data_IF_813486974543
#
_entry.id   IF_813486974543
#
_cell.length_a   1.000
_cell.length_b   1.000
_cell.length_c   1.000
_cell.angle_alpha   90.00
_cell.angle_beta   90.00
_cell.angle_gamma   90.00
#
_symmetry.space_group_name_H-M   'P 1'
#
loop_
_entity.id
_entity.type
_entity.pdbx_description
1 polymer ?
#
# COMPACT_ATOMS: atom_id res chain seq x y z
N UNK A 1 -13.27 -6.39 -16.19
CA UNK A 1 -12.91 -5.92 -15.14
C UNK A 1 -13.90 -4.65 -14.82
N UNK A 2 -14.00 -4.64 -13.51
CA UNK A 2 -15.50 -3.58 -13.11
C UNK A 2 -14.83 -2.95 -11.77
N UNK A 3 -14.65 -1.78 -11.63
CA UNK A 3 -14.37 -1.13 -9.87
C UNK A 3 -15.33 -0.20 -9.41
N UNK A 4 -16.15 -0.22 -8.24
CA UNK A 4 -16.71 0.05 -7.62
C UNK A 4 -16.30 0.86 -6.56
N UNK A 5 -16.35 2.61 -6.13
CA UNK A 5 -15.56 3.09 -5.07
C UNK A 5 -16.84 2.52 -3.91
N UNK A 6 -16.14 1.94 -2.78
CA UNK A 6 -16.89 2.11 -1.75
C UNK A 6 -16.68 2.54 -0.81
N UNK A 7 -17.60 4.07 -0.38
CA UNK A 7 -17.76 5.16 0.84
C UNK A 7 -18.15 3.99 2.09
N UNK A 8 -16.47 4.38 3.21
CA UNK A 8 -17.37 4.20 4.23
C UNK A 8 -17.32 5.52 5.10
N UNK A 9 -18.08 5.35 6.41
CA UNK A 9 -17.74 6.03 7.72
C UNK A 9 -16.35 6.37 8.24
N UNK A 10 -15.91 7.07 8.97
CA UNK A 10 -14.36 7.59 9.47
C UNK A 10 -13.95 6.24 10.50
N UNK A 11 -13.46 5.86 10.24
CA UNK A 11 -13.04 4.56 10.93
C UNK A 11 -11.87 5.06 12.11
N UNK A 12 -12.23 4.98 13.32
CA UNK A 12 -11.47 5.01 14.32
C UNK A 12 -10.75 3.81 14.93
N UNK A 13 -10.00 4.53 15.95
CA UNK A 13 -8.70 2.58 16.46
C UNK A 13 -10.07 1.84 17.08
N UNK A 14 -9.57 0.60 16.88
CA UNK A 14 -10.45 -0.19 17.57
C UNK A 14 -11.52 -0.84 16.72
N UNK A 15 -12.16 -0.17 15.64
CA UNK A 15 -13.08 -0.42 14.79
C UNK A 15 -12.94 -1.59 14.15
N UNK A 16 -13.54 -2.47 14.09
CA UNK A 16 -13.68 -3.91 13.16
C UNK A 16 -14.05 -3.45 11.71
N UNK A 17 -12.83 -3.18 11.22
CA UNK A 17 -12.44 -3.23 9.75
C UNK A 17 -13.05 -3.58 8.81
N UNK A 18 -13.49 -5.10 9.13
CA UNK A 18 -14.18 -6.07 8.03
C UNK A 18 -15.71 -6.08 8.40
N UNK A 19 -16.02 -5.73 9.37
CA UNK A 19 -17.63 -5.03 9.87
C UNK A 19 -18.00 -3.65 8.63
N UNK A 20 -17.15 -3.15 8.95
CA UNK A 20 -17.45 -1.44 8.62
C UNK A 20 -17.48 -2.00 6.76
N UNK A 21 -16.39 -1.99 6.70
CA UNK A 21 -16.34 -2.55 5.07
C UNK A 21 -17.96 -3.44 4.32
N UNK A 22 -18.30 -4.73 5.50
CA UNK A 22 -19.07 -4.91 4.48
C UNK A 22 -20.86 -4.11 5.04
N UNK A 23 -20.90 -3.49 6.22
CA UNK A 23 -21.91 -2.42 6.13
C UNK A 23 -21.81 -1.96 4.45
N UNK A 24 -21.37 -1.25 4.85
CA UNK A 24 -20.62 -0.30 3.82
C UNK A 24 -20.75 -0.67 2.42
N UNK A 25 -21.02 -2.07 1.86
CA UNK A 25 -20.86 -2.73 0.68
C UNK A 25 -22.34 -2.22 0.53
N UNK A 26 -23.08 -3.29 1.84
CA UNK A 26 -24.71 -3.53 1.91
C UNK A 26 -25.39 -2.14 1.89
N UNK A 27 -24.57 -0.92 2.14
CA UNK A 27 -25.48 0.20 2.60
C UNK A 27 -25.46 0.79 0.82
N UNK A 28 -24.80 0.55 0.23
CA UNK A 28 -24.32 0.94 -1.10
C UNK A 28 -24.87 -0.24 -2.35
N UNK A 29 -25.39 -1.30 -2.05
CA UNK A 29 -26.39 -2.30 -2.61
C UNK A 29 -25.17 -2.91 -3.71
N UNK A 30 -23.92 -2.88 -3.32
CA UNK A 30 -22.84 -3.42 -3.58
C UNK A 30 -22.51 -4.96 -2.93
N UNK A 31 -22.96 -6.22 -3.76
CA UNK A 31 -23.40 -7.67 -3.58
C UNK A 31 -21.58 -8.15 -3.46
N UNK A 32 -21.42 -8.74 -2.85
CA UNK A 32 -19.75 -9.26 -2.37
C UNK A 32 -19.95 -10.82 -3.29
N UNK A 33 -19.34 -11.09 -4.31
CA UNK A 33 -19.29 -12.51 -5.08
C UNK A 33 -17.90 -13.32 -4.96
N UNK A 34 -17.56 -14.46 -4.83
CA UNK A 34 -16.60 -14.95 -5.17
C UNK A 34 -15.81 -14.76 -6.19
N UNK A 35 -14.33 -14.66 -6.05
CA UNK A 35 -13.29 -14.07 -6.84
C UNK A 35 -13.65 -12.48 -7.80
N UNK A 36 -14.19 -11.53 -6.14
CA UNK A 36 -13.98 -10.61 -6.05
C UNK A 36 -12.78 -10.56 -5.54
N UNK A 37 -12.19 -8.63 -5.39
CA UNK A 37 -10.85 -8.37 -5.38
C UNK A 37 -11.37 -7.14 -4.58
N UNK A 38 -11.04 -7.08 -2.86
CA UNK A 38 -11.49 -5.54 -2.14
C UNK A 38 -9.80 -5.37 -2.05
N UNK A 39 -9.53 -4.26 -2.46
CA UNK A 39 -8.79 -2.89 -2.85
C UNK A 39 -8.68 -2.49 -1.33
N UNK A 40 -8.01 -1.95 -0.35
CA UNK A 40 -8.11 -1.31 0.64
C UNK A 40 -7.07 -0.42 1.37
N UNK A 41 -7.66 0.60 1.55
CA UNK A 41 -6.01 1.93 1.79
C UNK A 41 -5.50 1.37 3.05
N UNK A 42 -4.15 1.34 2.86
CA UNK A 42 -3.34 0.99 4.08
C UNK A 42 -3.74 1.93 5.43
N UNK A 43 -3.89 2.65 4.69
CA UNK A 43 -4.49 4.12 6.07
C UNK A 43 -5.65 3.64 7.14
N UNK A 44 -7.12 2.80 6.36
CA UNK A 44 -7.89 2.45 7.55
C UNK A 44 -7.23 1.91 8.27
N UNK A 45 -6.79 0.66 7.51
CA UNK A 45 -5.92 -0.39 8.61
C UNK A 45 -5.69 0.63 9.55
N UNK A 46 -4.61 1.32 9.54
CA UNK A 46 -3.59 1.52 9.92
C UNK A 46 -3.99 2.23 11.52
N UNK A 47 -5.23 3.28 10.99
CA UNK A 47 -6.17 3.97 11.84
C UNK A 47 -6.91 2.68 12.76
N UNK A 48 -7.20 1.74 12.04
CA UNK A 48 -8.14 0.92 13.07
C UNK A 48 -7.07 0.74 14.32
N UNK A 49 -5.64 0.05 13.60
CA UNK A 49 -4.61 -0.87 14.43
C UNK A 49 -3.93 0.55 15.92
N UNK A 50 -5.04 1.60 15.44
CA UNK A 50 -4.05 2.37 16.58
C UNK A 50 -2.66 3.45 15.82
N UNK A 51 -2.08 3.06 14.82
CA UNK A 51 -0.99 3.55 13.98
C UNK A 51 -1.33 4.81 13.74
N UNK A 52 -1.53 5.63 14.68
CA UNK A 52 -2.43 7.15 14.51
C UNK A 52 -1.42 7.83 15.84
N UNK A 53 -0.01 8.96 15.38
CA UNK A 53 0.60 9.39 16.39
C UNK A 53 0.36 11.06 16.39
N UNK A 54 0.45 11.08 17.45
CA UNK A 54 0.12 12.73 17.74
C UNK A 54 1.76 13.28 18.08
N UNK A 55 1.70 14.67 16.80
CA UNK A 55 3.25 14.78 16.71
C UNK A 55 3.84 15.38 18.23
N UNK A 56 3.41 16.47 18.99
CA UNK A 56 3.47 17.17 20.45
C UNK A 56 3.99 15.63 21.28
N UNK A 57 3.63 14.69 21.23
CA UNK A 57 3.85 13.18 21.82
C UNK A 57 5.61 13.08 21.35
N UNK A 58 6.18 13.03 20.43
CA UNK A 58 7.60 12.72 19.83
C UNK A 58 8.11 13.64 20.48
N UNK A 59 9.53 13.10 20.93
CA UNK A 59 10.67 13.77 21.60
C UNK A 59 12.05 13.34 20.51
N UNK A 60 12.10 14.25 19.55
CA UNK A 60 13.05 14.48 18.38
C UNK A 60 14.29 14.43 19.17
N UNK A 61 15.04 13.57 18.59
CA UNK A 61 16.65 13.67 18.90
C UNK A 61 17.27 14.09 17.83
N UNK A 62 18.56 14.53 18.32
CA UNK A 62 19.41 15.33 17.97
C UNK A 62 19.93 15.07 15.93
N UNK A 63 19.64 13.97 15.76
CA UNK A 63 19.59 13.06 14.56
C UNK A 63 18.14 13.99 13.52
N UNK A 64 17.23 13.95 14.06
CA UNK A 64 15.91 13.92 13.90
C UNK A 64 15.88 15.27 13.52
N UNK A 65 16.38 16.31 14.22
CA UNK A 65 16.71 17.73 14.25
C UNK A 65 17.43 18.12 12.84
N UNK A 66 18.86 17.48 12.58
CA UNK A 66 19.42 17.45 11.76
C UNK A 66 18.74 16.96 10.59
N UNK A 67 18.28 16.12 10.24
CA UNK A 67 17.05 15.30 9.13
C UNK A 67 16.16 16.55 8.90
N UNK A 68 15.49 16.95 9.73
CA UNK A 68 14.53 17.89 9.48
C UNK A 68 15.20 19.64 9.28
N UNK A 69 16.24 20.05 9.19
CA UNK A 69 16.93 21.09 8.96
C UNK A 69 17.37 20.78 7.59
N UNK A 70 17.90 19.56 7.14
CA UNK A 70 18.31 19.19 6.06
C UNK A 70 17.05 19.24 4.70
N UNK A 71 15.88 19.04 5.14
CA UNK A 71 14.81 18.42 4.13
C UNK A 71 13.90 19.38 4.44
N UNK A 72 13.61 20.20 5.45
CA UNK A 72 12.72 21.36 5.63
C UNK A 72 11.94 20.49 6.15
N UNK A 73 12.05 19.49 7.41
CA UNK A 73 10.92 18.81 8.02
C UNK A 73 10.78 19.51 9.27
N UNK A 74 9.41 18.96 10.30
CA UNK A 74 9.15 18.85 11.29
C UNK A 74 10.17 17.97 12.22
N UNK A 75 10.65 18.52 13.23
CA UNK A 75 11.92 17.51 14.18
C UNK A 75 10.87 16.37 14.14
N UNK A 76 10.38 16.22 14.81
CA UNK A 76 8.97 15.21 15.71
C UNK A 76 8.87 14.15 14.28
N UNK A 77 8.58 15.01 13.30
CA UNK A 77 7.95 14.10 12.14
C UNK A 77 9.19 13.50 11.01
N UNK A 78 10.61 13.95 11.01
CA UNK A 78 11.24 13.53 11.25
C UNK A 78 12.26 12.56 11.79
N UNK A 79 11.81 12.27 13.18
CA UNK A 79 11.87 11.35 14.14
C UNK A 79 11.15 10.09 14.16
N UNK A 80 9.67 10.14 13.79
CA UNK A 80 9.04 9.15 13.33
C UNK A 80 9.74 8.59 11.92
N UNK A 81 10.17 8.89 10.90
CA UNK A 81 11.22 8.60 9.83
C UNK A 81 11.89 7.92 10.17
N UNK A 82 12.96 8.41 11.37
CA UNK A 82 14.12 7.81 11.87
C UNK A 82 13.61 6.14 12.49
N UNK A 83 12.32 6.48 12.92
CA UNK A 83 12.34 5.14 13.88
C UNK A 83 11.41 4.20 12.83
N UNK A 84 10.98 4.13 11.35
CA UNK A 84 10.17 3.53 10.63
C UNK A 84 10.80 3.42 9.38
N UNK A 85 11.97 3.57 9.52
CA UNK A 85 12.75 3.35 7.81
C UNK A 85 13.59 2.28 8.20
N UNK A 86 14.01 1.35 7.62
CA UNK A 86 15.07 0.82 7.20
C UNK A 86 16.27 1.37 6.75
N UNK A 87 15.84 2.19 6.02
CA UNK A 87 17.07 3.08 5.27
C UNK A 87 16.75 4.36 4.69
N UNK A 88 17.18 5.38 4.78
CA UNK A 88 17.43 6.39 3.97
C UNK A 88 18.29 6.71 2.86
N UNK A 89 17.83 7.12 1.86
CA UNK A 89 18.44 7.56 1.03
C UNK A 89 18.84 8.71 0.19
N UNK A 90 17.94 10.13 0.78
CA UNK A 90 17.94 10.94 0.86
C UNK A 90 16.68 11.85 0.68
N UNK A 91 16.55 12.70 -0.08
CA UNK A 91 15.55 13.30 -0.54
C UNK A 91 15.55 14.65 -0.85
N UNK A 92 14.34 15.62 -1.00
CA UNK A 92 14.08 16.91 -1.64
C UNK A 92 13.34 17.60 -0.55
N UNK A 93 13.32 18.89 -0.44
CA UNK A 93 12.41 19.49 0.37
C UNK A 93 10.86 19.29 1.10
N UNK A 94 11.01 18.74 1.93
CA UNK A 94 9.50 18.15 2.38
C UNK A 94 8.99 16.57 2.68
N UNK A 95 10.16 16.26 1.56
CA UNK A 95 9.73 14.71 1.18
C UNK A 95 11.16 13.85 1.35
N UNK A 96 11.60 12.93 2.08
CA UNK A 96 13.09 12.03 2.26
C UNK A 96 12.86 10.71 1.65
N UNK A 97 13.53 10.01 0.47
CA UNK A 97 13.78 9.05 0.14
C UNK A 97 13.81 7.43 0.85
N UNK A 98 13.17 6.63 1.50
CA UNK A 98 12.91 5.68 2.32
C UNK A 98 12.94 4.15 2.16
N UNK A 99 13.50 3.12 2.69
CA UNK A 99 13.44 2.03 2.36
C UNK A 99 12.62 1.69 3.95
N UNK A 100 11.51 0.88 3.06
CA UNK A 100 10.85 0.26 4.53
C UNK A 100 9.80 -0.69 4.24
N UNK A 101 10.78 -2.08 5.06
CA UNK A 101 10.16 -3.73 4.43
C UNK A 101 10.49 -4.02 3.02
N UNK A 102 11.38 -3.57 2.26
CA UNK A 102 11.73 -3.73 1.36
C UNK A 102 10.98 -2.96 0.24
N UNK A 103 10.27 -1.49 0.51
CA UNK A 103 9.71 -0.65 -0.34
C UNK A 103 10.46 0.62 -0.59
N UNK A 104 10.38 0.75 -1.32
CA UNK A 104 11.20 2.52 -1.66
C UNK A 104 9.64 3.49 -1.60
N UNK A 105 9.67 4.51 -0.94
CA UNK A 105 8.89 4.81 -0.46
C UNK A 105 9.08 6.11 0.30
N UNK A 106 8.34 7.51 -0.22
CA UNK A 106 8.49 8.98 0.44
C UNK A 106 8.10 8.86 1.93
N UNK A 107 8.87 9.07 2.86
CA UNK A 107 9.29 9.71 4.45
C UNK A 107 8.54 8.35 5.17
N UNK A 108 8.93 7.33 5.33
CA UNK A 108 8.71 5.35 4.94
C UNK A 108 7.34 5.79 5.09
N UNK A 109 6.77 5.92 4.61
CA UNK A 109 5.08 5.88 4.41
C UNK A 109 4.41 6.82 4.87
N UNK A 110 4.87 7.40 6.13
CA UNK A 110 3.91 8.36 7.13
C UNK A 110 3.45 9.67 6.03
N UNK A 111 1.78 9.77 6.48
CA UNK A 111 1.42 10.81 5.78
C UNK A 111 0.41 11.31 7.00
N UNK A 112 0.35 13.30 6.78
CA UNK A 112 -0.40 13.62 7.46
C UNK A 112 -1.61 14.57 7.06
N UNK A 113 -2.13 13.39 5.96
CA UNK A 113 -3.66 13.51 5.17
C UNK A 113 -4.66 12.99 5.87
N UNK A 114 -5.82 13.56 5.72
CA UNK A 114 -6.91 12.72 5.72
C UNK A 114 -6.66 12.25 7.71
N UNK A 115 -5.38 13.13 8.79
CA UNK A 115 -5.19 12.70 9.59
C UNK A 115 -5.90 14.38 10.27
N UNK A 116 -6.31 13.72 11.87
CA UNK A 116 -6.47 14.73 12.37
C UNK A 116 -5.64 16.00 12.43
N UNK A 117 -5.91 17.24 13.17
CA UNK A 117 -4.63 18.31 13.03
C UNK A 117 -3.50 17.69 13.99
N UNK A 118 -2.35 17.93 13.66
CA UNK A 118 -0.57 17.64 14.66
C UNK A 118 -1.11 16.12 14.86
N UNK A 119 -1.87 15.08 13.87
CA UNK A 119 -1.25 13.75 13.84
C UNK A 119 -1.16 13.53 12.81
N UNK A 120 -0.18 12.26 12.59
CA UNK A 120 0.18 11.54 11.42
C UNK A 120 -0.42 10.23 11.09
N UNK A 121 -0.45 9.45 10.38
CA UNK A 121 -0.68 7.95 10.12
C UNK A 121 0.22 7.25 9.79
N UNK A 122 0.85 6.53 10.30
CA UNK A 122 2.21 5.33 9.95
C UNK A 122 1.39 4.11 9.20
N UNK A 123 2.02 3.27 8.43
CA UNK A 123 1.99 1.64 8.13
C UNK A 123 1.42 1.07 9.08
N UNK A 124 0.48 -0.06 8.86
CA UNK A 124 -0.04 -0.96 9.46
C UNK A 124 1.59 -1.30 9.73
N UNK A 125 1.06 -1.97 11.18
CA UNK A 125 2.50 -2.80 11.94
C UNK A 125 2.91 -4.28 10.74
N UNK A 126 2.08 -4.94 10.26
CA UNK A 126 1.78 -6.27 9.12
C UNK A 126 1.22 -6.17 8.23
N UNK A 127 1.58 -5.25 7.08
CA UNK A 127 0.10 -5.17 6.33
C UNK A 127 -0.45 -6.68 5.80
N UNK A 128 0.66 -7.43 4.97
CA UNK A 128 0.31 -8.92 5.18
C UNK A 128 -0.22 -9.83 5.98
N UNK A 129 -0.33 -10.08 7.15
CA UNK A 129 -0.98 -10.26 8.37
C UNK A 129 -2.46 -9.98 8.46
N UNK A 130 -2.69 -8.64 8.02
CA UNK A 130 -4.09 -7.53 7.44
C UNK A 130 -4.69 -8.27 6.65
N UNK A 131 -3.84 -8.65 5.39
CA UNK A 131 -4.96 -8.91 4.15
C UNK A 131 -5.30 -10.48 4.37
N UNK A 132 -4.42 -11.41 4.82
CA UNK A 132 -4.92 -12.48 5.12
C UNK A 132 -6.06 -12.51 5.87
N UNK A 133 -5.95 -11.97 7.62
CA UNK A 133 -7.08 -12.14 8.51
C UNK A 133 -8.61 -11.18 7.62
N UNK A 134 -8.39 -10.35 7.15
CA UNK A 134 -9.67 -9.57 6.49
C UNK A 134 -10.08 -10.25 5.45
N UNK A 135 -9.43 -11.32 4.88
CA UNK A 135 -10.08 -12.35 4.05
C UNK A 135 -10.47 -13.20 4.47
N UNK A 136 -9.94 -13.93 5.50
CA UNK A 136 -10.65 -15.38 6.53
C UNK A 136 -11.96 -14.71 7.26
N UNK A 137 -12.17 -13.49 7.91
CA UNK A 137 -13.01 -13.20 8.10
C UNK A 137 -14.32 -13.01 7.34
N UNK A 138 -13.82 -12.01 6.19
CA UNK A 138 -14.90 -11.87 5.23
C UNK A 138 -15.82 -13.39 4.76
N UNK A 139 -14.66 -14.01 4.61
CA UNK A 139 -15.01 -15.60 3.80
C UNK A 139 -15.70 -16.12 5.13
N UNK A 140 -15.78 -16.18 6.62
CA UNK A 140 -16.68 -16.66 7.92
C UNK A 140 -17.53 -15.64 8.20
N UNK A 141 -17.92 -14.59 7.77
CA UNK A 141 -19.08 -14.30 8.08
C UNK A 141 -20.30 -14.45 6.73
N UNK A 142 -19.67 -14.23 5.35
CA UNK A 142 -20.27 -14.04 4.45
C UNK A 142 -20.35 -15.30 3.66
N UNK A 143 -19.46 -16.66 4.00
CA UNK A 143 -19.13 -17.53 2.75
C UNK A 143 -18.62 -17.57 1.80
N UNK A 144 -18.14 -15.78 1.54
CA UNK A 144 -17.75 -15.37 0.23
C UNK A 144 -16.03 -16.02 0.33
N UNK A 145 -15.27 -16.46 -0.88
CA UNK A 145 -14.10 -16.46 -0.99
C UNK A 145 -13.51 -15.44 -1.93
N UNK A 146 -12.96 -14.53 -1.62
CA UNK A 146 -12.64 -12.88 -1.72
C UNK A 146 -10.77 -13.32 -2.28
N UNK A 147 -11.08 -12.28 -2.82
CA UNK A 147 -9.27 -11.60 -2.09
C UNK A 147 -8.84 -10.03 -2.08
N UNK A 148 -7.94 -10.22 -1.17
CA UNK A 148 -7.33 -8.72 -0.64
C UNK A 148 -6.29 -8.15 -1.09
N UNK A 149 -6.40 -6.90 -1.39
CA UNK A 149 -5.21 -6.08 -1.79
C UNK A 149 -4.99 -4.69 -0.88
N UNK A 150 -4.00 -4.18 -0.15
CA UNK A 150 -4.02 -3.77 0.61
C UNK A 150 -2.95 -2.68 0.16
N UNK A 151 -3.72 -1.34 -0.03
CA UNK A 151 -2.83 -0.13 -1.35
C UNK A 151 -2.47 0.92 -0.48
N UNK A 152 -1.34 1.51 -0.80
CA UNK A 152 -1.04 2.91 -0.44
C UNK A 152 -0.39 3.83 -1.79
N UNK A 153 -0.22 4.90 -1.39
CA UNK A 153 0.47 5.90 -2.91
C UNK A 153 1.85 5.59 -3.18
N UNK A 154 2.06 5.40 -4.08
CA UNK A 154 3.66 5.14 -4.24
C UNK A 154 4.30 6.47 -5.39
N UNK A 155 4.98 6.55 -5.39
CA UNK A 155 6.11 7.44 -6.09
C UNK A 155 6.60 7.13 -7.47
N UNK A 156 6.96 7.39 -9.17
CA UNK A 156 7.47 6.06 -9.95
C UNK A 156 8.51 7.34 -10.48
N UNK A 157 9.82 7.13 -9.85
CA UNK A 157 11.11 7.96 -10.66
C UNK A 157 10.69 8.97 -12.30
N UNK A 158 10.76 10.19 -11.76
CA UNK A 158 11.00 10.98 -13.01
C UNK A 158 9.14 11.10 -13.58
N UNK A 159 8.39 10.73 -12.99
CA UNK A 159 7.17 11.21 -12.96
C UNK A 159 6.41 12.18 -12.34
N UNK A 160 5.22 12.78 -12.74
CA UNK A 160 4.55 13.94 -11.79
C UNK A 160 3.71 13.08 -11.03
N UNK A 161 3.14 13.10 -10.05
CA UNK A 161 1.76 12.71 -9.05
C UNK A 161 2.32 10.82 -8.20
N UNK A 162 1.15 10.25 -8.09
CA UNK A 162 1.27 9.15 -7.30
C UNK A 162 0.77 8.43 -7.99
N UNK A 163 0.71 7.09 -7.50
CA UNK A 163 0.17 5.93 -8.26
C UNK A 163 -0.04 4.83 -7.45
N UNK A 164 -1.16 3.92 -7.18
CA UNK A 164 -1.30 3.11 -6.58
C UNK A 164 -0.01 1.91 -6.35
N UNK A 165 0.39 1.55 -5.13
CA UNK A 165 1.56 0.68 -4.91
C UNK A 165 0.44 -0.18 -3.75
N UNK A 166 0.85 -1.20 -4.32
CA UNK A 166 0.33 -2.66 -3.33
C UNK A 166 1.37 -2.77 -2.20
N UNK A 167 0.74 -2.78 -0.82
CA UNK A 167 1.82 -3.45 -0.02
C UNK A 167 1.30 -4.58 0.46
N UNK A 168 0.65 -5.52 0.22
CA UNK A 168 -0.09 -7.02 0.37
C UNK A 168 -1.07 -7.42 -0.02
N UNK A 169 -0.84 -8.46 0.11
CA UNK A 169 -1.83 -9.41 -1.35
C UNK A 169 -2.42 -10.93 -0.60
N UNK A 170 -3.65 -10.58 -0.55
CA UNK A 170 -3.78 -12.34 -0.11
C UNK A 170 -5.38 -12.77 -0.97
N UNK A 171 -4.88 -14.11 -1.67
CA UNK A 171 -5.77 -14.89 -2.12
C UNK A 171 -5.68 -14.76 -3.94
N UNK A 172 -4.50 -14.37 -4.48
CA UNK A 172 -4.60 -13.84 -5.60
C UNK A 172 -2.83 -13.96 -6.02
N UNK A 173 -1.91 -14.39 -7.13
CA UNK A 173 -0.90 -14.17 -7.04
C UNK A 173 -0.61 -12.84 -7.93
N UNK A 174 0.38 -12.23 -6.77
CA UNK A 174 0.53 -10.66 -7.02
C UNK A 174 1.48 -11.01 -8.29
N UNK A 175 2.53 -11.33 -8.61
CA UNK A 175 3.02 -10.89 -10.03
C UNK A 175 3.20 -12.05 -10.57
N UNK A 176 2.86 -11.84 -12.22
CA UNK A 176 3.06 -13.46 -13.40
C UNK A 176 4.27 -13.09 -13.71
N UNK A 177 4.92 -14.19 -13.60
CA UNK A 177 6.12 -14.65 -14.56
C UNK A 177 5.90 -15.03 -16.15
N UNK A 178 6.01 -14.00 -16.96
CA UNK A 178 6.25 -14.13 -17.87
C UNK A 178 7.54 -14.60 -19.02
N UNK A 179 8.23 -15.17 -18.05
CA UNK A 179 10.20 -15.87 -18.74
C UNK A 179 9.65 -16.93 -19.78
N UNK A 180 9.60 -17.20 -20.94
CA UNK A 180 9.56 -18.05 -21.24
C UNK A 180 8.17 -17.94 -22.28
N UNK A 181 7.08 -17.23 -22.31
CA UNK A 181 6.03 -16.81 -22.74
C UNK A 181 6.76 -16.52 -23.88
N UNK A 182 6.20 -16.67 -25.12
CA UNK A 182 6.50 -16.35 -26.66
C UNK A 182 5.62 -15.35 -27.03
N UNK A 183 6.34 -13.86 -27.62
CA UNK A 183 5.67 -12.75 -28.17
C UNK A 183 4.93 -13.51 -29.35
N UNK A 184 4.33 -11.75 -30.20
CA UNK A 184 3.71 -12.22 -31.32
C UNK A 184 4.58 -13.13 -32.35
N UNK A 185 5.85 -12.48 -32.46
CA UNK A 185 6.32 -13.33 -33.55
C UNK A 185 7.04 -14.58 -32.80
N UNK A 186 6.96 -15.21 -31.66
CA UNK A 186 7.52 -16.52 -31.48
C UNK A 186 8.54 -16.66 -30.70
N UNK A 187 9.48 -15.04 -30.45
CA UNK A 187 10.44 -15.23 -29.54
C UNK A 187 10.04 -14.86 -28.16
N UNK A 188 10.91 -15.70 -27.51
CA UNK A 188 10.65 -16.07 -26.02
C UNK A 188 11.09 -15.08 -25.00
N UNK A 189 10.27 -14.63 -24.19
CA UNK A 189 10.41 -13.41 -23.12
C UNK A 189 11.28 -13.48 -22.08
N UNK A 190 12.51 -12.69 -21.84
CA UNK A 190 13.75 -12.97 -21.36
C UNK A 190 13.65 -12.67 -19.97
N UNK A 191 13.36 -11.48 -19.77
CA UNK A 191 13.13 -10.50 -18.13
C UNK A 191 11.69 -10.35 -17.68
N UNK A 192 10.66 -10.42 -18.49
CA UNK A 192 9.54 -10.03 -18.35
C UNK A 192 8.42 -10.82 -17.35
N UNK A 193 8.16 -9.93 -16.57
CA UNK A 193 7.58 -9.83 -15.28
C UNK A 193 6.31 -9.06 -15.53
N UNK A 194 5.09 -9.23 -15.16
CA UNK A 194 3.84 -8.09 -14.98
C UNK A 194 3.00 -8.51 -13.44
N UNK A 195 3.58 -7.16 -12.87
CA UNK A 195 3.17 -6.53 -11.76
C UNK A 195 1.68 -6.24 -11.24
N UNK A 196 1.10 -7.43 -11.52
CA UNK A 196 -0.21 -7.83 -11.50
C UNK A 196 -0.89 -6.27 -9.91
N UNK A 197 -0.65 -7.17 -8.65
CA UNK A 197 -0.85 -6.40 -7.68
C UNK A 197 -0.64 -5.06 -7.76
N UNK A 198 -0.07 -4.19 -8.48
CA UNK A 198 0.59 -2.61 -8.80
C UNK A 198 -0.37 -2.51 -9.23
N UNK A 199 -0.79 -2.90 -10.56
CA UNK A 199 -1.79 -2.67 -11.92
C UNK A 199 -2.92 -2.63 -11.14
N UNK A 200 -3.16 -3.27 -10.06
CA UNK A 200 -4.73 -3.23 -9.63
C UNK A 200 -5.09 -2.19 -8.64
N UNK A 201 -3.54 -1.99 -7.47
CA UNK A 201 -3.75 -0.84 -6.81
C UNK A 201 -3.71 0.15 -7.44
N UNK A 202 -2.89 0.67 -8.62
CA UNK A 202 -2.96 1.87 -9.52
C UNK A 202 -4.78 2.25 -9.85
N UNK A 203 -5.22 0.81 -10.63
CA UNK A 203 -6.46 0.98 -10.90
C UNK A 203 -7.79 1.36 -9.82
N UNK A 204 -7.38 0.66 -8.59
CA UNK A 204 -8.49 1.40 -7.35
C UNK A 204 -7.79 2.52 -7.09
N UNK A 205 -6.81 2.78 -6.79
CA UNK A 205 -5.99 4.03 -6.33
C UNK A 205 -6.95 5.80 -7.29
N UNK A 206 -6.95 5.55 -8.43
CA UNK A 206 -8.10 6.31 -9.04
C UNK A 206 -9.25 6.46 -8.82
N UNK A 207 -9.62 5.58 -7.96
CA UNK A 207 -11.58 5.69 -7.26
C UNK A 207 -11.30 5.98 -5.74
N UNK A 208 -10.10 5.51 -5.22
CA UNK A 208 -9.81 5.91 -3.47
C UNK A 208 -9.71 7.49 -3.56
N UNK A 209 -8.82 8.23 -4.68
CA UNK A 209 -8.29 10.15 -4.49
C UNK A 209 -7.31 10.02 -3.46
N UNK A 210 -6.86 10.83 -3.63
CA UNK A 210 -6.01 11.65 -2.64
C UNK A 210 -6.56 12.36 -1.88
N UNK A 211 -7.63 13.07 -1.68
CA UNK A 211 -8.16 14.20 -0.96
C UNK A 211 -9.65 13.67 -0.15
N UNK A 212 -10.53 14.10 -0.33
CA UNK A 212 -11.65 14.03 0.93
C UNK A 212 -12.81 12.82 0.39
N UNK A 213 -12.60 11.97 -0.97
CA UNK A 213 -13.43 11.41 -1.34
C UNK A 213 -14.02 10.48 -0.58
N UNK A 214 -13.75 10.29 0.45
CA UNK A 214 -13.98 8.78 1.86
C UNK A 214 -13.97 7.58 0.79
N UNK A 215 -13.53 7.68 -0.14
CA UNK A 215 -13.37 6.18 -0.78
C UNK A 215 -12.36 4.90 -0.64
N UNK A 216 -12.12 4.59 0.47
CA UNK A 216 -10.95 3.81 1.06
C UNK A 216 -10.93 2.29 0.69
N UNK A 217 -11.76 2.01 -0.09
CA UNK A 217 -12.29 0.14 -0.36
C UNK A 217 -12.65 0.43 -1.60
N UNK A 218 -12.23 -0.25 -2.22
CA UNK A 218 -12.70 -0.06 -3.91
C UNK A 218 -12.82 -1.96 -3.99
N UNK A 219 -14.06 -2.49 -4.33
CA UNK A 219 -14.80 -3.83 -4.96
C UNK A 219 -14.27 -3.76 -6.68
N UNK A 220 -13.07 -4.50 -7.10
CA UNK A 220 -13.56 -4.97 -8.75
C UNK A 220 -13.70 -6.55 -8.22
N UNK A 221 -14.55 -6.07 -9.50
CA UNK A 221 -15.42 -7.73 -10.04
C UNK A 221 -14.40 -7.62 -11.38
N UNK A 222 -14.35 -9.21 -11.77
CA UNK A 222 -14.03 -9.86 -12.92
C UNK A 222 -12.47 -9.21 -13.29
N UNK A 223 -11.64 -9.19 -12.26
CA UNK A 223 -10.44 -9.04 -11.79
C UNK A 223 -9.50 -10.42 -13.07
N UNK A 224 -8.39 -9.89 -14.18
CA UNK A 224 -8.05 -11.01 -14.76
C UNK A 224 -6.61 -11.57 -13.75
N UNK A 225 -6.95 -11.89 -12.90
CA UNK A 225 -6.38 -12.75 -11.83
C UNK A 225 -6.14 -14.27 -11.64
N UNK A 226 -4.98 -14.71 -10.98
CA UNK A 226 -4.99 -16.21 -11.00
C UNK A 226 -5.07 -16.27 -9.45
N UNK A 227 -6.24 -16.39 -9.33
CA UNK A 227 -7.09 -16.54 -7.38
C UNK A 227 -6.29 -17.51 -7.15
N UNK A 228 -6.09 -18.06 -6.28
CA UNK A 228 -4.67 -18.60 -5.40
C UNK A 228 -5.07 -18.92 -4.13
N UNK A 229 -4.77 -20.01 -3.62
CA UNK A 229 -4.95 -19.76 -1.87
C UNK A 229 -3.43 -19.66 -1.23
N UNK A 230 -2.68 -20.04 -2.05
CA UNK A 230 -1.20 -19.83 -1.37
C UNK A 230 -1.03 -18.55 -0.95
N UNK A 231 0.01 -18.85 0.48
CA UNK A 231 0.21 -17.26 1.04
C UNK A 231 1.26 -17.01 0.36
N UNK A 232 1.02 -15.47 -0.28
CA UNK A 232 2.17 -14.66 -0.45
C UNK A 232 2.34 -13.19 0.62
N UNK A 233 3.57 -13.55 0.54
CA UNK A 233 4.32 -11.83 1.17
C UNK A 233 4.83 -10.58 0.59
N UNK A 234 5.17 -10.09 1.13
CA UNK A 234 5.53 -8.82 0.18
C UNK A 234 6.40 -8.75 -0.27
N UNK A 235 7.33 -9.67 0.04
CA UNK A 235 8.50 -10.52 -0.75
C UNK A 235 8.87 -11.10 -2.03
N UNK A 236 7.53 -11.31 -2.56
CA UNK A 236 7.00 -11.99 -3.66
C UNK A 236 6.44 -11.09 -4.40
N UNK A 237 6.48 -9.73 -4.13
CA UNK A 237 6.64 -8.64 -5.58
C UNK A 237 7.51 -7.82 -5.34
N UNK A 238 8.85 -7.90 -4.61
CA UNK A 238 10.10 -6.91 -4.50
C UNK A 238 11.20 -7.77 -5.22
N UNK A 239 11.83 -6.72 -5.74
CA UNK A 239 12.97 -6.98 -6.99
C UNK A 239 14.22 -6.96 -5.96
N UNK A 240 15.21 -8.07 -5.89
CA UNK A 240 16.20 -7.71 -5.38
C UNK A 240 17.04 -6.36 -5.51
N UNK A 241 17.78 -5.79 -4.65
CA UNK A 241 18.46 -4.24 -4.65
C UNK A 241 19.77 -4.78 -5.99
N UNK A 242 20.25 -5.76 -5.69
CA UNK A 242 21.38 -5.47 -7.12
C UNK A 242 20.67 -5.75 -8.20
N UNK A 243 19.44 -6.31 -8.23
CA UNK A 243 17.96 -6.44 -9.91
C UNK A 243 17.83 -5.75 -10.15
N UNK A 244 17.14 -4.39 -9.50
CA UNK A 244 16.44 -3.27 -9.39
C UNK A 244 17.46 -2.29 -10.35
N UNK A 245 16.95 -2.25 -11.72
CA UNK A 245 17.84 -1.33 -12.28
C UNK A 245 17.69 0.24 -12.03
N UNK A 246 16.70 0.63 -11.14
CA UNK A 246 17.09 2.27 -10.54
C UNK A 246 17.77 1.90 -9.01
N UNK A 247 17.92 0.83 -8.15
CA UNK A 247 18.90 0.60 -7.11
C UNK A 247 20.56 0.28 -7.77
N UNK A 248 20.83 -0.30 -8.79
CA UNK A 248 21.49 -0.85 -9.65
C UNK A 248 22.19 0.11 -10.01
N UNK A 249 21.80 1.15 -10.75
CA UNK A 249 22.30 2.17 -11.75
C UNK A 249 22.87 3.08 -10.51
N UNK A 250 22.12 3.71 -9.76
CA UNK A 250 22.28 4.85 -8.47
C UNK A 250 23.10 4.62 -7.60
N UNK A 251 23.18 3.92 -7.40
CA UNK A 251 24.00 2.50 -5.87
C UNK A 251 25.34 2.84 -5.94
N UNK A 252 25.52 3.00 -7.27
CA UNK A 252 27.23 2.83 -7.59
C UNK A 252 28.11 4.28 -7.45
N UNK A 253 26.87 4.93 -7.26
CA UNK A 253 27.70 6.58 -7.50
C UNK A 253 28.01 6.94 -5.61
N UNK A 254 28.82 5.93 -4.84
CA UNK A 254 28.53 6.34 -3.20
C UNK A 254 30.04 5.87 -2.64
#
# INVERSE_FOLDING_TARGET
MRLYAVKTRIIKTGDDTVEVILESLREQNLNLENNDVLAITSKIIACAEGRIVKLSDVEPSDRAKELAKQFSLQPEFAELILCEADKIYGGVEKAVLTLKNGILTANAGIDNKNAPKDYVVLWPNDAQKWATRIREEIKRKTGKHVAVLIVDSGLIPLRMGTTGLALAVAGFKPVKDCRGDKDIYGKPLIITRHAIADNLASAAHLLMGEAAEKTPVVLIKDAPVDFDDNVYGSADMMMPFKKCIFMSAFGQSG
#
